data_IF_667152947713
#
_entry.id   IF_667152947713
#
_cell.length_a   1.000
_cell.length_b   1.000
_cell.length_c   1.000
_cell.angle_alpha   90.00
_cell.angle_beta   90.00
_cell.angle_gamma   90.00
#
_symmetry.space_group_name_H-M   'P 1'
#
loop_
_entity.id
_entity.type
_entity.pdbx_description
1 polymer ?
#
# COMPACT_ATOMS: atom_id res chain seq x y z
N UNK A 1 23.57 49.17 -56.02
CA UNK A 1 23.41 47.89 -56.02
C UNK A 1 23.18 47.45 -54.62
N UNK A 2 21.74 47.14 -54.19
CA UNK A 2 21.24 46.82 -53.02
C UNK A 2 21.69 45.24 -52.74
N UNK A 3 22.23 44.79 -51.88
CA UNK A 3 22.63 43.47 -51.81
C UNK A 3 21.53 42.68 -51.13
N UNK A 4 21.14 41.83 -52.04
CA UNK A 4 19.74 40.43 -51.67
C UNK A 4 20.32 39.72 -49.96
N UNK A 5 18.91 40.40 -49.23
CA UNK A 5 18.47 39.29 -48.12
C UNK A 5 19.02 38.36 -47.63
N UNK A 6 19.70 37.38 -48.91
CA UNK A 6 20.10 36.09 -49.00
C UNK A 6 21.61 36.49 -49.16
N UNK A 7 22.09 37.17 -49.45
CA UNK A 7 23.58 37.36 -49.67
C UNK A 7 24.21 37.99 -47.93
N UNK A 8 22.94 39.03 -47.13
CA UNK A 8 23.12 39.30 -46.15
C UNK A 8 23.49 38.33 -44.78
N UNK A 9 22.39 37.05 -45.20
CA UNK A 9 22.41 36.27 -44.18
C UNK A 9 23.68 35.34 -44.19
N UNK A 10 24.03 34.98 -45.53
CA UNK A 10 25.36 33.92 -45.86
C UNK A 10 26.34 34.95 -45.18
N UNK A 11 26.21 36.46 -45.35
CA UNK A 11 27.55 36.56 -45.05
C UNK A 11 27.67 36.83 -42.95
N UNK A 12 26.49 36.62 -42.73
CA UNK A 12 26.25 36.74 -41.20
C UNK A 12 26.65 35.12 -40.53
N UNK A 13 26.29 34.41 -41.30
CA UNK A 13 26.87 32.75 -41.13
C UNK A 13 27.99 32.44 -41.23
N UNK A 14 28.82 33.19 -42.25
CA UNK A 14 30.50 33.20 -42.50
C UNK A 14 30.87 34.10 -41.25
N UNK A 15 30.54 35.00 -40.59
CA UNK A 15 31.06 35.74 -39.61
C UNK A 15 31.08 35.09 -38.19
N UNK A 16 29.54 34.22 -38.14
CA UNK A 16 29.29 33.60 -36.57
C UNK A 16 30.30 32.56 -36.76
N UNK A 17 29.99 31.55 -38.00
CA UNK A 17 31.20 30.30 -38.15
C UNK A 17 32.90 31.00 -37.92
N UNK A 18 33.17 31.76 -38.55
CA UNK A 18 35.20 32.32 -38.23
C UNK A 18 34.75 32.78 -36.70
N UNK A 19 33.67 33.36 -36.10
CA UNK A 19 33.80 33.91 -34.70
C UNK A 19 33.59 32.19 -33.42
N UNK A 20 32.88 31.09 -33.98
CA UNK A 20 33.05 30.01 -33.19
C UNK A 20 34.20 29.62 -33.72
N UNK A 21 34.68 29.53 -34.51
CA UNK A 21 36.24 28.77 -35.19
C UNK A 21 37.09 29.62 -34.08
N UNK A 22 37.23 30.37 -33.77
CA UNK A 22 38.46 31.06 -32.58
C UNK A 22 37.79 30.99 -31.49
N UNK A 23 36.93 30.54 -30.61
CA UNK A 23 36.42 30.12 -29.82
C UNK A 23 36.58 28.42 -29.68
N UNK A 24 37.00 28.09 -30.05
CA UNK A 24 37.58 26.44 -30.16
C UNK A 24 37.55 25.70 -28.82
N UNK A 25 37.90 26.43 -27.78
CA UNK A 25 37.75 25.74 -26.50
C UNK A 25 35.87 25.40 -25.73
N UNK A 26 35.32 26.77 -26.36
CA UNK A 26 34.08 26.63 -26.03
C UNK A 26 33.39 25.51 -26.51
N UNK A 27 33.34 25.59 -28.03
CA UNK A 27 33.18 24.95 -29.12
C UNK A 27 32.86 23.35 -28.15
N UNK A 28 34.27 23.20 -27.95
CA UNK A 28 34.60 22.02 -27.13
C UNK A 28 33.79 21.48 -26.13
N UNK A 29 33.73 22.12 -25.12
CA UNK A 29 32.94 22.22 -24.19
C UNK A 29 31.26 21.77 -24.24
N UNK A 30 30.75 22.94 -25.36
CA UNK A 30 29.79 22.62 -25.48
C UNK A 30 29.41 21.39 -26.46
N UNK A 31 29.85 21.06 -27.10
CA UNK A 31 30.16 19.49 -27.35
C UNK A 31 30.27 18.65 -26.28
N UNK A 32 31.31 18.47 -25.25
CA UNK A 32 31.84 17.70 -24.61
C UNK A 32 30.86 17.53 -23.04
N UNK A 33 30.08 18.50 -22.86
CA UNK A 33 29.21 18.43 -21.98
C UNK A 33 27.65 17.32 -21.79
N UNK A 34 27.15 17.00 -22.95
CA UNK A 34 25.87 16.71 -23.53
C UNK A 34 26.25 15.57 -23.93
N UNK A 35 27.47 15.04 -24.43
CA UNK A 35 28.01 13.74 -24.33
C UNK A 35 28.58 12.95 -23.24
N UNK A 36 29.47 13.91 -22.65
CA UNK A 36 29.22 13.28 -20.94
C UNK A 36 27.97 12.89 -20.14
N UNK A 37 26.58 14.22 -20.37
CA UNK A 37 26.03 13.79 -19.56
C UNK A 37 25.39 12.85 -20.10
N UNK A 38 25.11 12.14 -21.87
CA UNK A 38 24.68 10.96 -22.06
C UNK A 38 25.18 9.45 -21.76
N UNK A 39 26.73 9.72 -21.91
CA UNK A 39 27.67 8.85 -21.05
C UNK A 39 27.39 8.24 -19.72
N UNK A 40 27.51 9.45 -18.99
CA UNK A 40 26.94 8.81 -17.31
C UNK A 40 25.44 8.23 -17.17
N UNK A 41 24.56 8.43 -18.51
CA UNK A 41 23.50 8.09 -18.20
C UNK A 41 23.44 6.85 -18.93
N UNK A 42 24.24 6.17 -19.73
CA UNK A 42 24.29 5.05 -20.37
C UNK A 42 25.13 4.50 -19.20
N UNK A 43 25.99 4.79 -18.50
CA UNK A 43 26.55 3.84 -17.70
C UNK A 43 25.58 3.51 -16.24
N UNK A 44 25.26 4.41 -15.82
CA UNK A 44 23.97 3.89 -14.86
C UNK A 44 22.94 3.01 -15.54
N UNK A 45 22.78 3.20 -16.55
CA UNK A 45 21.90 1.73 -17.10
C UNK A 45 22.39 0.76 -17.58
N UNK A 46 23.86 1.00 -17.72
CA UNK A 46 24.70 -0.60 -17.61
C UNK A 46 24.76 -1.15 -16.35
N UNK A 47 24.79 -0.26 -15.50
CA UNK A 47 24.81 -0.93 -13.94
C UNK A 47 23.74 -1.85 -13.48
N UNK A 48 22.42 -1.25 -13.94
CA UNK A 48 21.43 -1.79 -13.55
C UNK A 48 21.05 -2.97 -14.84
N UNK A 49 21.14 -4.11 -14.28
CA UNK A 49 21.06 -5.38 -14.32
C UNK A 49 19.57 -5.91 -14.97
N UNK A 50 19.04 -5.89 -16.27
CA UNK A 50 17.40 -5.63 -16.09
C UNK A 50 17.26 -7.11 -16.11
N UNK A 51 16.16 -6.95 -15.23
CA UNK A 51 15.09 -8.67 -14.51
C UNK A 51 14.40 -8.89 -15.90
N UNK A 52 14.61 -9.76 -16.31
CA UNK A 52 14.33 -10.67 -17.17
C UNK A 52 13.18 -12.21 -16.49
N UNK A 53 11.85 -11.87 -16.44
CA UNK A 53 10.82 -12.86 -16.31
C UNK A 53 10.32 -13.36 -17.01
N UNK A 54 11.45 -14.77 -17.84
CA UNK A 54 11.12 -15.23 -18.49
C UNK A 54 9.70 -16.56 -18.43
N UNK A 55 9.51 -16.54 -17.47
CA UNK A 55 7.94 -17.42 -17.18
C UNK A 55 7.16 -16.50 -16.92
N UNK A 56 5.69 -16.79 -17.33
CA UNK A 56 4.46 -16.42 -17.31
C UNK A 56 4.28 -16.21 -15.91
N UNK A 57 3.88 -14.92 -15.10
CA UNK A 57 3.96 -14.45 -13.94
C UNK A 57 1.71 -15.12 -13.59
N UNK A 58 1.93 -16.37 -12.72
CA UNK A 58 0.91 -16.78 -12.60
C UNK A 58 0.29 -16.70 -11.05
N UNK A 59 -0.58 -15.74 -10.77
CA UNK A 59 -0.97 -15.22 -9.96
C UNK A 59 -1.99 -16.52 -9.11
N UNK A 60 -1.12 -16.96 -8.03
CA UNK A 60 -2.69 -18.05 -7.47
C UNK A 60 -3.49 -17.39 -6.33
N UNK A 61 -4.80 -18.08 -6.32
CA UNK A 61 -6.01 -17.53 -5.82
C UNK A 61 -5.26 -17.17 -4.25
N UNK A 62 -5.54 -16.47 -3.02
CA UNK A 62 -5.14 -16.29 -2.19
C UNK A 62 -6.21 -17.21 -1.11
N UNK A 63 -6.04 -18.17 -0.95
CA UNK A 63 -6.20 -19.36 0.14
C UNK A 63 -7.30 -18.30 1.19
N UNK A 64 -8.48 -18.77 1.33
CA UNK A 64 -9.21 -17.92 2.34
C UNK A 64 -9.11 -18.71 3.18
N UNK A 65 -8.97 -20.04 3.68
CA UNK A 65 -9.24 -21.19 4.39
C UNK A 65 -8.18 -20.95 5.44
N UNK A 66 -6.98 -20.47 5.34
CA UNK A 66 -5.85 -20.80 5.94
C UNK A 66 -4.94 -19.20 6.32
N UNK A 67 -4.53 -19.12 7.07
CA UNK A 67 -3.62 -17.90 7.13
C UNK A 67 -2.22 -17.69 7.15
N UNK A 68 -1.81 -19.06 6.61
CA UNK A 68 0.04 -19.23 5.97
C UNK A 68 0.95 -18.32 5.50
N UNK A 69 -0.39 -16.99 4.73
CA UNK A 69 0.16 -15.71 4.39
C UNK A 69 1.19 -14.85 5.86
N UNK A 70 0.27 -14.83 6.66
CA UNK A 70 0.32 -13.93 8.02
C UNK A 70 1.63 -14.72 8.90
N UNK A 71 1.69 -15.78 8.77
CA UNK A 71 3.11 -16.78 9.48
C UNK A 71 4.16 -15.48 9.21
N UNK A 72 5.02 -15.13 8.78
CA UNK A 72 5.92 -14.04 8.60
C UNK A 72 5.48 -12.95 9.47
N UNK A 73 5.04 -11.97 9.21
CA UNK A 73 4.26 -11.37 9.98
C UNK A 73 3.83 -11.61 11.46
N UNK A 74 3.71 -12.77 11.82
CA UNK A 74 3.30 -13.22 12.91
C UNK A 74 5.01 -13.49 13.89
N UNK A 75 5.78 -13.96 13.15
CA UNK A 75 6.71 -13.97 13.45
C UNK A 75 7.80 -12.76 13.54
N UNK A 76 7.96 -11.73 12.88
CA UNK A 76 8.21 -10.18 13.12
C UNK A 76 7.30 -9.50 13.65
N UNK A 77 6.79 -9.69 13.57
CA UNK A 77 5.96 -8.18 14.79
C UNK A 77 5.01 -8.89 15.66
N UNK A 78 5.20 -10.05 16.39
CA UNK A 78 4.70 -10.03 17.58
C UNK A 78 2.95 -10.62 17.33
N UNK A 79 2.64 -10.59 16.60
CA UNK A 79 0.99 -10.60 15.69
C UNK A 79 0.25 -11.19 16.50
N UNK A 80 -1.06 -11.08 17.32
CA UNK A 80 -1.61 -11.90 18.11
C UNK A 80 -2.85 -12.03 17.25
N UNK A 81 -3.02 -13.37 16.78
CA UNK A 81 -4.03 -14.19 15.91
C UNK A 81 -5.43 -14.27 16.99
N UNK A 82 -6.02 -12.95 16.91
CA UNK A 82 -7.04 -12.86 17.77
C UNK A 82 -8.30 -11.77 17.19
N UNK A 83 -9.35 -12.89 17.15
CA UNK A 83 -10.48 -11.96 16.32
C UNK A 83 -11.41 -11.52 17.45
N UNK A 84 -11.46 -10.29 17.29
CA UNK A 84 -12.63 -9.40 17.92
C UNK A 84 -13.88 -9.30 17.41
N UNK A 85 -15.11 -9.32 18.15
CA UNK A 85 -16.39 -9.44 17.89
C UNK A 85 -17.64 -8.29 19.09
N UNK A 86 -18.31 -7.45 18.35
CA UNK A 86 -19.29 -7.13 19.02
C UNK A 86 -20.61 -6.99 18.39
N UNK A 87 -21.44 -6.73 19.19
CA UNK A 87 -21.57 -6.67 20.40
C UNK A 87 -21.29 -8.13 21.24
N UNK A 88 -21.35 -7.76 22.65
CA UNK A 88 -21.01 -10.03 23.03
C UNK A 88 -22.29 -10.31 23.71
N UNK A 89 -22.76 -11.11 22.76
CA UNK A 89 -24.12 -11.82 23.17
C UNK A 89 -23.66 -13.83 22.72
N UNK A 90 -24.28 -14.37 23.75
CA UNK A 90 -24.34 -16.00 23.26
C UNK A 90 -24.31 -16.41 22.45
N UNK A 91 -25.32 -16.15 21.02
CA UNK A 91 -25.33 -16.46 20.51
C UNK A 91 -24.40 -16.38 19.27
N UNK A 92 -24.02 -15.11 18.86
CA UNK A 92 -22.90 -14.33 18.23
C UNK A 92 -21.41 -15.13 18.83
N UNK A 93 -21.46 -15.50 20.16
CA UNK A 93 -20.48 -16.30 20.58
C UNK A 93 -20.09 -17.79 19.83
N UNK A 94 -20.87 -18.40 19.73
CA UNK A 94 -21.49 -19.18 19.54
C UNK A 94 -20.96 -19.36 17.40
N UNK A 95 -20.88 -18.04 16.94
CA UNK A 95 -21.26 -18.36 15.58
C UNK A 95 -19.32 -17.76 15.61
N UNK A 96 -19.00 -17.17 16.59
CA UNK A 96 -17.84 -16.78 16.54
C UNK A 96 -17.14 -18.15 16.88
N UNK A 97 -17.12 -18.29 17.93
CA UNK A 97 -16.60 -19.75 18.34
C UNK A 97 -16.20 -20.82 17.11
N UNK A 98 -17.60 -21.25 16.54
CA UNK A 98 -17.31 -22.25 15.03
C UNK A 98 -16.76 -21.46 13.38
N UNK A 99 -16.81 -20.56 14.17
CA UNK A 99 -15.50 -19.85 12.88
C UNK A 99 -13.96 -20.23 13.11
N UNK A 100 -13.86 -19.49 14.50
CA UNK A 100 -12.59 -19.86 14.57
C UNK A 100 -11.84 -21.36 14.96
N UNK A 101 -12.83 -21.89 15.43
CA UNK A 101 -12.97 -23.82 15.20
C UNK A 101 -12.47 -24.36 13.98
N UNK A 102 -13.22 -23.75 12.63
CA UNK A 102 -13.05 -23.62 11.49
C UNK A 102 -11.46 -23.65 10.98
N UNK A 103 -11.34 -22.54 11.33
CA UNK A 103 -10.22 -21.57 10.40
C UNK A 103 -9.19 -22.76 11.25
N UNK A 104 -8.99 -22.63 12.91
CA UNK A 104 -7.62 -23.55 13.18
C UNK A 104 -7.40 -24.89 12.88
N UNK A 105 -8.68 -25.53 12.36
CA UNK A 105 -8.65 -26.95 11.95
C UNK A 105 -7.65 -27.25 10.69
N UNK A 106 -8.45 -25.93 9.56
CA UNK A 106 -7.60 -25.88 8.81
C UNK A 106 -5.96 -25.06 8.36
N UNK A 107 -5.91 -24.78 9.22
CA UNK A 107 -5.01 -24.42 10.07
C UNK A 107 -3.90 -24.05 11.72
N UNK A 108 -3.90 -25.30 12.19
CA UNK A 108 -3.45 -25.60 13.23
C UNK A 108 -2.22 -24.62 14.23
N UNK A 109 -1.33 -24.06 13.15
CA UNK A 109 -0.60 -22.97 13.59
C UNK A 109 -1.11 -21.95 14.17
N UNK A 110 -1.90 -21.22 13.47
CA UNK A 110 -2.05 -19.88 13.61
C UNK A 110 -2.79 -19.59 15.07
N UNK A 111 -3.38 -20.38 15.02
CA UNK A 111 -4.39 -20.77 17.15
C UNK A 111 -4.82 -19.55 17.36
N UNK A 112 -6.02 -19.29 16.88
CA UNK A 112 -7.05 -18.36 16.65
C UNK A 112 -7.14 -18.48 17.54
N UNK A 113 -7.55 -17.09 18.36
CA UNK A 113 -8.30 -16.89 19.22
C UNK A 113 -9.58 -15.97 19.25
N UNK A 114 -10.15 -15.53 20.14
CA UNK A 114 -11.64 -14.78 20.26
C UNK A 114 -11.53 -13.48 21.63
N UNK A 115 -11.81 -12.43 21.14
CA UNK A 115 -12.25 -11.58 22.73
C UNK A 115 -13.95 -10.69 22.26
N UNK A 116 -14.34 -10.93 22.85
CA UNK A 116 -16.17 -10.28 22.75
C UNK A 116 -15.39 -8.65 23.48
N UNK A 117 -16.79 -8.21 23.03
CA UNK A 117 -16.38 -6.85 23.25
C UNK A 117 -18.01 -6.13 23.76
N UNK A 118 -18.52 -5.52 24.20
CA UNK A 118 -19.81 -5.01 24.79
C UNK A 118 -20.50 -4.07 23.30
N UNK A 119 -19.53 -2.88 23.01
CA UNK A 119 -19.93 -2.72 22.15
C UNK A 119 -19.18 -2.25 20.66
N UNK A 120 -19.50 -1.35 19.57
CA UNK A 120 -18.31 -1.45 18.11
C UNK A 120 -16.97 -0.43 18.46
N UNK A 121 -17.29 0.66 19.48
CA UNK A 121 -17.12 1.55 20.12
C UNK A 121 -15.96 0.99 20.70
N UNK A 122 -15.98 0.28 21.93
CA UNK A 122 -14.80 -0.10 22.74
C UNK A 122 -13.60 -1.51 22.08
N UNK A 123 -14.38 -2.31 21.00
CA UNK A 123 -13.77 -2.63 20.08
C UNK A 123 -13.00 -1.98 19.01
N UNK A 124 -13.13 -0.87 18.64
CA UNK A 124 -12.52 -0.11 17.99
C UNK A 124 -11.35 0.58 18.69
N UNK A 125 -11.75 1.39 20.21
CA UNK A 125 -10.53 1.43 20.82
C UNK A 125 -9.32 0.16 20.88
N UNK A 126 -9.69 -1.04 20.59
CA UNK A 126 -8.96 -1.97 21.44
C UNK A 126 -8.27 -2.33 20.01
N UNK A 127 -8.82 -2.33 18.94
CA UNK A 127 -7.88 -2.73 17.48
C UNK A 127 -7.57 -1.55 16.79
N UNK A 128 -7.28 -0.07 17.99
CA UNK A 128 -6.57 1.10 17.53
C UNK A 128 -5.41 0.60 18.07
N UNK A 129 -5.11 -0.29 19.18
CA UNK A 129 -4.20 -0.19 19.82
C UNK A 129 -3.48 -1.38 19.82
N UNK A 130 -4.06 -2.13 19.67
CA UNK A 130 -3.37 -3.93 19.50
C UNK A 130 -3.09 -4.44 18.29
N UNK A 131 -2.04 -5.71 17.69
CA UNK A 131 -2.32 -6.13 16.68
C UNK A 131 -3.21 -7.33 16.67
N UNK A 132 -4.58 -7.52 16.91
CA UNK A 132 -5.61 -8.53 16.35
C UNK A 132 -5.05 -8.30 14.87
N UNK A 133 -5.65 -9.56 14.80
CA UNK A 133 -6.60 -9.92 13.50
C UNK A 133 -7.40 -9.17 12.73
N UNK A 134 -8.36 -9.49 13.15
CA UNK A 134 -9.93 -8.16 12.63
C UNK A 134 -11.15 -8.40 13.77
N UNK A 135 -11.97 -6.86 13.65
CA UNK A 135 -13.05 -7.27 14.50
C UNK A 135 -14.16 -7.57 13.71
N UNK A 136 -15.22 -8.09 14.11
CA UNK A 136 -16.14 -8.68 13.40
C UNK A 136 -17.64 -7.90 14.18
N UNK A 137 -18.11 -6.72 13.53
CA UNK A 137 -18.81 -6.32 13.84
C UNK A 137 -20.45 -6.40 13.38
N UNK A 138 -20.86 -6.52 14.44
CA UNK A 138 -22.67 -7.14 14.04
C UNK A 138 -23.35 -6.26 14.62
N UNK A 139 -24.62 -6.12 13.96
CA UNK A 139 -25.78 -5.41 14.08
C UNK A 139 -25.92 -4.78 15.82
N UNK A 140 -25.74 -3.77 16.08
CA UNK A 140 -26.68 -3.27 17.34
C UNK A 140 -27.35 -4.10 17.80
N UNK A 141 -28.40 -4.24 17.03
CA UNK A 141 -30.05 -4.41 17.41
C UNK A 141 -29.83 -6.12 18.15
N UNK A 142 -28.43 -6.59 17.37
CA UNK A 142 -28.71 -8.36 18.17
C UNK A 142 -28.12 -8.49 19.32
N UNK A 143 -27.71 -7.06 19.83
CA UNK A 143 -26.91 -7.40 21.31
C UNK A 143 -28.16 -7.93 22.20
N UNK A 144 -29.31 -8.15 22.21
CA UNK A 144 -30.19 -8.36 23.40
C UNK A 144 -31.07 -9.84 22.69
N UNK A 145 -30.14 -10.56 21.30
CA UNK A 145 -30.88 -11.67 20.83
C UNK A 145 -30.38 -12.70 22.10
N UNK A 146 -31.83 -13.23 22.90
CA UNK A 146 -31.78 -14.82 22.91
C UNK A 146 -31.79 -15.96 22.16
N UNK A 147 -31.39 -17.28 22.37
CA UNK A 147 -31.27 -18.45 22.07
C UNK A 147 -32.96 -18.78 21.72
N UNK A 148 -34.00 -18.14 22.10
CA UNK A 148 -35.67 -18.70 21.90
C UNK A 148 -36.02 -17.74 21.16
N UNK A 149 -35.92 -16.65 20.65
CA UNK A 149 -36.03 -15.28 20.13
C UNK A 149 -36.23 -15.99 18.32
N UNK A 150 -36.54 -15.15 17.90
CA UNK A 150 -37.16 -15.82 16.26
C UNK A 150 -35.47 -15.09 15.46
N UNK A 151 -34.81 -15.88 15.19
CA UNK A 151 -33.16 -15.88 14.09
C UNK A 151 -33.40 -15.25 13.57
N UNK A 152 -33.22 -13.94 12.92
CA UNK A 152 -33.07 -12.80 11.98
C UNK A 152 -32.50 -13.83 10.03
N UNK A 153 -33.58 -13.69 9.29
CA UNK A 153 -33.13 -14.06 8.33
C UNK A 153 -31.85 -13.88 7.69
N UNK A 154 -31.42 -12.93 7.78
CA UNK A 154 -30.26 -12.02 7.09
C UNK A 154 -29.13 -11.76 8.16
N UNK A 155 -28.20 -12.12 8.21
CA UNK A 155 -26.45 -12.25 8.73
C UNK A 155 -26.00 -11.59 8.47
N UNK A 156 -26.18 -9.62 8.62
CA UNK A 156 -25.49 -8.45 7.78
C UNK A 156 -24.24 -8.17 9.60
N UNK A 157 -22.98 -8.44 8.89
CA UNK A 157 -21.86 -7.93 9.53
C UNK A 157 -21.04 -7.31 8.76
N UNK A 158 -20.23 -6.61 9.50
CA UNK A 158 -18.77 -6.21 8.81
C UNK A 158 -17.22 -6.75 9.58
N UNK A 159 -16.15 -6.46 8.76
CA UNK A 159 -14.82 -7.33 8.67
C UNK A 159 -14.09 -5.90 8.96
N UNK A 160 -13.26 -5.69 10.28
CA UNK A 160 -12.80 -4.19 10.61
C UNK A 160 -11.34 -4.70 10.55
N UNK A 161 -10.33 -4.28 9.73
CA UNK A 161 -9.00 -4.64 9.84
C UNK A 161 -8.25 -3.74 10.28
N UNK A 162 -7.08 -4.07 11.51
CA UNK A 162 -6.45 -3.11 11.81
C UNK A 162 -5.15 -2.65 10.98
N UNK A 163 -4.97 -2.11 9.67
CA UNK A 163 -4.07 -2.44 8.63
C UNK A 163 -2.76 -1.34 9.17
N UNK A 164 -2.85 -0.65 9.74
CA UNK A 164 -1.38 0.73 9.87
C UNK A 164 -0.75 0.00 11.11
N UNK A 165 -1.45 -1.03 12.08
CA UNK A 165 -0.72 -1.22 13.39
C UNK A 165 0.17 -2.44 12.74
N UNK A 166 0.24 -2.98 11.42
CA UNK A 166 1.22 -3.90 11.07
C UNK A 166 2.40 -3.58 9.79
N UNK A 167 2.27 -2.37 9.65
CA UNK A 167 3.27 -1.88 8.92
C UNK A 167 4.20 -0.52 9.53
N UNK A 168 5.51 -0.66 9.67
CA UNK A 168 6.38 -0.05 10.41
C UNK A 168 6.86 1.47 9.22
N UNK A 169 6.40 1.08 8.11
CA UNK A 169 7.20 2.05 6.64
C UNK A 169 6.40 3.44 7.12
N UNK A 170 4.94 3.65 7.80
CA UNK A 170 4.76 4.73 7.61
C UNK A 170 4.42 5.19 9.07
N UNK A 171 5.11 5.29 9.69
CA UNK A 171 4.86 6.15 11.23
C UNK A 171 4.46 7.66 11.30
N UNK A 172 3.56 8.24 10.40
CA UNK A 172 3.19 9.04 10.20
C UNK A 172 1.35 9.14 9.67
N UNK A 173 0.42 8.72 10.90
CA UNK A 173 -0.63 8.64 10.98
C UNK A 173 -1.03 9.31 9.27
N UNK A 174 -1.59 8.30 8.32
CA UNK A 174 -2.00 8.70 7.32
C UNK A 174 -3.34 7.62 6.81
N UNK A 175 -4.09 7.30 7.68
CA UNK A 175 -5.47 6.57 7.84
C UNK A 175 -6.41 7.02 8.93
N UNK A 176 -7.18 7.48 8.78
CA UNK A 176 -8.20 8.40 10.17
C UNK A 176 -9.67 7.81 9.42
N UNK A 177 -9.84 6.77 9.94
CA UNK A 177 -11.03 6.06 9.17
C UNK A 177 -12.37 6.62 9.81
N UNK A 178 -11.78 7.27 11.50
CA UNK A 178 -13.37 7.99 11.76
C UNK A 178 -13.43 9.03 11.32
N UNK A 179 -12.74 9.04 10.03
CA UNK A 179 -13.29 10.56 9.21
C UNK A 179 -13.06 10.07 8.13
N UNK A 180 -14.88 10.56 7.30
CA UNK A 180 -15.53 9.99 6.45
C UNK A 180 -14.54 10.76 5.08
N UNK A 181 -13.87 11.93 5.31
CA UNK A 181 -12.90 12.64 4.62
C UNK A 181 -11.35 12.74 5.14
N UNK A 182 -10.22 12.33 4.44
CA UNK A 182 -8.88 12.93 5.06
C UNK A 182 -8.78 14.35 4.87
N UNK A 183 -8.86 14.82 5.87
CA UNK A 183 -8.41 16.31 5.80
C UNK A 183 -7.32 16.81 4.65
N UNK A 184 -7.35 17.55 3.66
CA UNK A 184 -6.55 17.80 2.83
C UNK A 184 -5.08 18.14 3.19
N UNK A 185 -4.09 17.54 3.32
CA UNK A 185 -2.75 17.94 3.59
C UNK A 185 -1.93 18.10 2.79
N UNK A 186 -1.54 19.73 2.26
CA UNK A 186 -0.91 19.80 1.25
C UNK A 186 0.82 19.41 1.22
N UNK A 187 0.75 17.70 1.01
CA UNK A 187 2.06 16.95 1.23
C UNK A 187 2.63 16.97 -0.52
N UNK A 188 3.88 17.43 -0.24
CA UNK A 188 4.70 17.17 -1.46
C UNK A 188 4.65 15.53 -1.90
N UNK A 189 3.92 14.70 -3.24
CA UNK A 189 3.89 14.06 -3.28
C UNK A 189 5.50 13.77 -4.08
N UNK A 190 6.58 12.80 -2.98
CA UNK A 190 7.45 12.66 -3.84
C UNK A 190 7.42 11.52 -4.54
N UNK A 191 8.17 11.40 -5.70
CA UNK A 191 8.33 11.06 -6.71
C UNK A 191 8.68 9.43 -6.88
#
# INVERSE_FOLDING_TARGET
>A
MATSNWQKFVLLLWKNWILQKRHYIQTLFEILIPVLCCSILLLVRALVDPEYVDRNSVFKPLETDRLTHLEKLAQEKQFEFKLAYSPQNVVLEQIVQEAVRSLNANDPKARLTYAAFADARAMESVLAESTFLAGVEFADSWADLTAGASMPDNLTFAVRFPSELRDDEFQFSNWVTNLLVVPFSPRLRNP
#
